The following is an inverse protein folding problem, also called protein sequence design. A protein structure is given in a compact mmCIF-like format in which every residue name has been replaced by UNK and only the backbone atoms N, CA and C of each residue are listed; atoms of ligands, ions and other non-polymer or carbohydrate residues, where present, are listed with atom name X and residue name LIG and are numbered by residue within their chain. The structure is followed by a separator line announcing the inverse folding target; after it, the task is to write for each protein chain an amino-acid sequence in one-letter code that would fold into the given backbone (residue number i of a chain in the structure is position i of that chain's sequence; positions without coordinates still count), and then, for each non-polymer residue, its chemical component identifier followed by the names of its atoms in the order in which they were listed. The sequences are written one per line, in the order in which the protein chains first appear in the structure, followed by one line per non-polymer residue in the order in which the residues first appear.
data_IF_225428287969
#
_entry.id   IF_225428287969
#
_cell.length_a   1.000
_cell.length_b   1.000
_cell.length_c   1.000
_cell.angle_alpha   90.00
_cell.angle_beta   90.00
_cell.angle_gamma   90.00
#
_symmetry.space_group_name_H-M   'P 1'
#
loop_
_entity.id
_entity.type
_entity.pdbx_description
1 polymer ?
#
# COMPACT_ATOMS: atom_id res chain seq x y z
N UNK A 1 0.38 -6.32 21.30
CA UNK A 1 1.09 -6.78 20.39
C UNK A 1 0.42 -8.46 20.76
N UNK A 2 0.04 -9.42 20.06
CA UNK A 2 -0.24 -10.69 20.10
C UNK A 2 0.79 -11.39 20.60
N UNK A 3 1.99 -11.01 20.63
CA UNK A 3 3.10 -12.56 21.33
C UNK A 3 3.50 -12.90 19.67
N UNK A 4 3.16 -12.59 18.64
CA UNK A 4 3.74 -12.96 17.49
C UNK A 4 4.84 -13.11 16.74
N UNK A 5 5.77 -13.44 16.29
CA UNK A 5 7.44 -13.21 16.20
C UNK A 5 6.97 -12.63 15.17
N UNK A 6 7.86 -11.47 14.57
CA UNK A 6 7.66 -10.64 13.41
C UNK A 6 8.04 -11.12 12.00
N UNK A 7 8.71 -11.88 12.12
CA UNK A 7 9.07 -12.72 10.45
C UNK A 7 7.67 -13.97 10.67
N UNK A 8 6.97 -14.27 11.43
CA UNK A 8 5.51 -15.29 11.07
C UNK A 8 4.72 -14.77 10.25
N UNK A 9 4.13 -15.95 9.51
CA UNK A 9 3.47 -15.46 8.39
C UNK A 9 1.32 -14.25 8.25
N UNK A 10 1.44 -14.33 10.05
CA UNK A 10 0.26 -13.72 11.13
C UNK A 10 1.00 -12.23 11.71
N UNK A 11 2.41 -12.54 11.27
CA UNK A 11 3.41 -11.27 12.70
C UNK A 11 3.14 -9.84 11.33
N UNK A 12 4.02 -9.03 12.62
CA UNK A 12 3.61 -7.77 11.13
C UNK A 12 4.55 -7.67 10.04
N UNK A 13 3.80 -6.91 9.41
CA UNK A 13 4.24 -7.56 7.50
C UNK A 13 4.12 -8.34 7.56
N UNK A 14 3.13 -9.77 7.61
CA UNK A 14 3.12 -11.06 7.29
C UNK A 14 1.56 -11.07 6.17
N UNK A 15 1.20 -12.33 6.24
CA UNK A 15 -0.08 -12.27 4.79
C UNK A 15 -0.72 -11.08 4.61
N UNK A 16 -0.99 -9.83 5.41
CA UNK A 16 -1.96 -8.42 4.97
C UNK A 16 -1.16 -8.04 4.09
N UNK A 17 0.09 -8.25 4.01
CA UNK A 17 0.78 -7.26 2.17
C UNK A 17 1.26 -8.13 1.37
N UNK A 18 0.33 -9.18 1.40
CA UNK A 18 0.43 -9.89 0.11
C UNK A 18 -0.42 -9.75 -0.93
N UNK A 19 0.08 -9.64 -2.07
CA UNK A 19 -0.83 -9.48 -2.96
C UNK A 19 -2.08 -10.63 -3.32
N UNK A 20 -2.56 -11.64 -2.52
CA UNK A 20 -3.55 -12.61 -2.48
C UNK A 20 -4.27 -12.17 -1.53
N UNK A 21 -4.05 -11.29 -0.39
CA UNK A 21 -4.72 -10.83 0.87
C UNK A 21 -4.94 -9.25 0.04
N UNK A 22 -4.33 -8.76 -0.58
CA UNK A 22 -4.99 -7.45 -1.81
C UNK A 22 -6.03 -7.57 -2.49
N UNK A 23 -6.12 -9.19 -3.07
CA UNK A 23 -7.08 -9.33 -3.89
C UNK A 23 -8.57 -9.64 -3.08
N UNK A 24 -7.88 -10.53 -2.09
CA UNK A 24 -9.39 -10.90 -1.27
C UNK A 24 -9.98 -9.75 -0.68
N UNK A 25 -9.45 -8.72 -0.16
CA UNK A 25 -9.77 -6.97 0.13
C UNK A 25 -10.53 -7.03 -0.63
N UNK A 26 -10.08 -6.53 -2.05
CA UNK A 26 -10.69 -5.90 -3.30
C UNK A 26 -12.14 -6.72 -3.51
N UNK A 27 -11.82 -8.04 -3.29
CA UNK A 27 -13.26 -8.72 -3.93
C UNK A 27 -14.07 -8.61 -2.62
N UNK A 28 -13.79 -8.54 -1.05
CA UNK A 28 -14.48 -8.18 -0.14
C UNK A 28 -15.02 -6.96 -0.37
N UNK A 29 -14.67 -5.85 -0.36
CA UNK A 29 -15.30 -4.81 -0.69
C UNK A 29 -16.06 -4.48 -1.66
N UNK A 30 -16.14 -5.68 -2.51
CA UNK A 30 -16.67 -5.06 -4.22
C UNK A 30 -17.85 -5.88 -3.56
N UNK A 31 -18.10 -7.40 -2.97
CA UNK A 31 -19.29 -8.12 -2.50
C UNK A 31 -20.34 -7.35 -1.76
N UNK A 32 -19.85 -7.05 -0.34
CA UNK A 32 -19.94 -6.31 1.05
C UNK A 32 -20.74 -4.94 0.11
N UNK A 33 -20.11 -4.11 -0.61
CA UNK A 33 -20.56 -2.67 -1.02
C UNK A 33 -21.32 -2.78 -2.22
N UNK A 34 -20.93 -3.20 -3.40
CA UNK A 34 -20.82 -2.85 -4.65
C UNK A 34 -21.96 -4.02 -5.49
N UNK A 35 -22.23 -4.99 -4.84
CA UNK A 35 -22.68 -6.49 -5.54
C UNK A 35 -24.29 -6.03 -6.11
N UNK A 36 -24.89 -5.27 -5.36
CA UNK A 36 -26.43 -4.68 -5.12
C UNK A 36 -26.85 -3.63 -6.13
N UNK A 37 -25.60 -3.04 -6.70
CA UNK A 37 -25.89 -2.16 -7.71
C UNK A 37 -25.68 -2.82 -8.57
N UNK A 38 -26.42 -2.11 -9.58
CA UNK A 38 -26.83 -2.85 -10.87
C UNK A 38 -25.65 -2.53 -11.90
N UNK A 39 -23.81 -2.74 -11.35
CA UNK A 39 -23.32 -2.24 -12.37
C UNK A 39 -23.35 -3.12 -13.47
N UNK A 40 -22.49 -2.70 -14.54
CA UNK A 40 -21.98 -2.87 -15.92
C UNK A 40 -20.78 -4.09 -15.14
N UNK A 41 -20.46 -5.44 -15.65
CA UNK A 41 -19.09 -6.11 -15.88
C UNK A 41 -17.80 -5.53 -15.49
N UNK A 42 -17.77 -4.28 -16.36
CA UNK A 42 -16.90 -3.73 -16.54
C UNK A 42 -16.28 -2.36 -14.97
N UNK A 43 -17.78 -1.52 -15.09
CA UNK A 43 -17.64 -0.91 -13.89
C UNK A 43 -17.18 -1.90 -12.40
N UNK A 44 -17.83 -3.21 -11.69
CA UNK A 44 -17.99 -3.81 -11.33
C UNK A 44 -15.79 -4.87 -11.14
N UNK A 45 -15.55 -4.59 -11.86
CA UNK A 45 -14.25 -5.21 -12.42
C UNK A 45 -13.03 -3.73 -11.87
N UNK A 46 -13.57 -3.12 -12.43
CA UNK A 46 -12.25 -1.68 -12.26
C UNK A 46 -12.54 -1.79 -10.24
N UNK A 47 -13.76 -1.41 -9.98
CA UNK A 47 -14.16 -1.45 -8.67
C UNK A 47 -13.22 -2.48 -8.00
N UNK A 48 -13.43 -3.31 -7.92
CA UNK A 48 -12.64 -4.56 -8.08
C UNK A 48 -10.97 -4.54 -7.72
N UNK A 49 -10.57 -3.94 -8.98
CA UNK A 49 -9.12 -3.66 -9.21
C UNK A 49 -8.70 -2.72 -8.26
N UNK A 50 -9.73 -1.54 -8.72
CA UNK A 50 -9.11 -0.28 -7.40
C UNK A 50 -8.50 -0.67 -6.03
N UNK A 51 -9.58 -1.21 -5.28
CA UNK A 51 -9.23 -1.79 -3.88
C UNK A 51 -8.21 -2.65 -3.86
N UNK A 52 -8.25 -3.66 -4.73
CA UNK A 52 -7.20 -4.51 -4.75
C UNK A 52 -5.85 -3.85 -4.75
N UNK A 53 -5.79 -2.65 -5.58
CA UNK A 53 -4.23 -1.72 -6.01
C UNK A 53 -4.44 -0.99 -4.70
N UNK A 54 -5.18 -0.49 -4.19
CA UNK A 54 -5.06 0.39 -3.01
C UNK A 54 -4.19 -0.49 -2.01
N UNK A 55 -4.70 -1.75 -1.56
CA UNK A 55 -4.49 -2.37 -0.55
C UNK A 55 -2.77 -2.78 -0.85
N UNK A 56 -2.68 -3.36 -2.27
CA UNK A 56 -1.24 -4.07 -2.86
C UNK A 56 -0.53 -2.96 -2.30
N UNK A 57 -0.86 -1.31 -2.71
CA UNK A 57 0.22 -0.06 -3.15
C UNK A 57 0.87 -0.39 -1.33
N UNK A 58 -0.07 -0.15 -0.40
CA UNK A 58 0.91 -0.49 1.38
C UNK A 58 2.25 -1.31 0.74
N UNK A 59 1.97 -2.73 0.86
CA UNK A 59 2.83 -3.45 0.84
C UNK A 59 4.21 -3.34 -0.31
N UNK A 60 3.76 -2.48 -1.60
CA UNK A 60 4.85 -2.09 -1.89
C UNK A 60 5.66 -1.01 -1.46
N UNK A 61 4.37 -0.09 -0.79
CA UNK A 61 5.33 1.12 -0.05
C UNK A 61 6.32 0.61 1.21
N UNK A 62 6.17 -0.55 1.55
CA UNK A 62 6.50 -1.47 2.83
C UNK A 62 8.03 -2.12 2.33
N UNK A 63 8.10 -2.20 1.21
CA UNK A 63 9.34 -2.74 0.52
C UNK A 63 10.35 -1.95 -0.09
N UNK A 64 10.08 -0.61 -0.06
CA UNK A 64 10.27 0.73 0.01
C UNK A 64 10.83 1.32 1.56
N UNK A 65 10.29 0.75 2.53
CA UNK A 65 11.32 1.09 3.68
C UNK A 65 12.20 0.26 3.51
N UNK A 66 13.28 1.43 4.55
CA UNK A 66 14.47 0.95 5.40
C UNK A 66 14.50 -0.37 6.35
N UNK A 67 13.13 -0.59 6.75
CA UNK A 67 12.69 -1.85 8.07
C UNK A 67 13.72 -3.06 7.63
N UNK A 68 14.07 -3.73 8.49
CA UNK A 68 15.23 -4.92 8.20
C UNK A 68 14.56 -6.25 7.72
N UNK A 69 13.32 -6.03 7.87
CA UNK A 69 12.15 -7.37 7.42
C UNK A 69 11.41 -7.48 6.13
N UNK A 70 11.90 -7.65 4.92
CA UNK A 70 10.84 -7.46 4.04
C UNK A 70 9.29 -8.12 4.12
N UNK A 71 8.33 -8.09 2.91
CA UNK A 71 7.41 -8.51 3.34
C UNK A 71 7.14 -9.75 2.36
N UNK A 72 6.44 -10.76 2.63
CA UNK A 72 6.08 -11.86 1.93
C UNK A 72 4.99 -12.12 0.65
N UNK A 73 5.30 -10.88 -0.12
CA UNK A 73 4.37 -10.39 -1.08
C UNK A 73 3.51 -11.33 -2.06
N UNK A 74 4.48 -12.91 -2.00
CA UNK A 74 3.51 -14.00 -2.62
C UNK A 74 3.04 -14.88 -2.14
N UNK A 75 2.66 -14.73 -0.34
CA UNK A 75 2.25 -15.46 0.63
C UNK A 75 0.54 -15.82 0.36
N UNK A 76 0.10 -16.70 0.58
CA UNK A 76 1.23 -17.93 1.00
C UNK A 76 1.81 -19.00 0.11
N UNK A 77 1.65 -18.60 -0.96
CA UNK A 77 2.33 -19.58 -2.21
C UNK A 77 3.77 -19.67 -1.94
N UNK A 78 4.05 -18.40 -1.84
CA UNK A 78 5.65 -17.99 -1.37
C UNK A 78 6.10 -17.19 -0.04
N UNK A 79 6.30 -17.69 1.11
CA UNK A 79 6.92 -16.65 2.34
C UNK A 79 7.95 -16.13 2.26
N UNK A 80 9.03 -15.78 1.10
CA UNK A 80 9.79 -15.70 1.08
C UNK A 80 9.64 -14.54 1.03
N UNK A 81 10.31 -13.05 2.03
CA UNK A 81 10.43 -11.58 2.15
C UNK A 81 11.25 -11.31 1.08
N UNK A 82 10.17 -10.28 0.56
CA UNK A 82 10.98 -9.13 -0.24
C UNK A 82 11.23 -7.89 -0.24
N UNK A 83 12.43 -7.00 -1.08
CA UNK A 83 11.88 -5.47 -0.72
C UNK A 83 12.56 -4.76 -1.41
N UNK A 84 13.05 -3.64 -1.71
CA UNK A 84 13.32 -2.80 -2.99
C UNK A 84 14.98 -3.34 -2.50
N UNK A 85 15.64 -3.46 -3.91
CA UNK A 85 17.39 -2.40 -3.12
C UNK A 85 17.40 -0.94 -2.86
N UNK A 86 16.72 -0.19 -3.23
CA UNK A 86 16.60 1.25 -3.08
C UNK A 86 15.66 1.57 -1.61
N UNK A 87 15.84 1.93 -0.73
CA UNK A 87 14.89 2.14 0.26
C UNK A 87 14.79 3.68 1.01
N UNK A 88 14.30 4.52 -0.17
CA UNK A 88 14.46 5.99 0.88
C UNK A 88 13.24 6.29 1.78
N UNK A 89 12.31 4.93 2.30
CA UNK A 89 11.49 5.63 3.53
C UNK A 89 12.09 4.98 4.73
N UNK A 90 12.06 6.22 5.46
CA UNK A 90 12.50 5.70 7.20
C UNK A 90 11.39 4.98 7.76
N UNK A 91 11.42 3.60 7.74
CA UNK A 91 11.07 2.89 8.97
C UNK A 91 10.36 3.83 10.49
N UNK A 92 9.22 3.94 10.74
CA UNK A 92 9.11 3.99 12.02
C UNK A 92 9.55 2.90 13.21
N UNK A 93 10.19 3.57 14.44
CA UNK A 93 10.95 2.60 15.30
C UNK A 93 9.55 2.08 15.93
N UNK A 94 9.61 0.69 16.29
CA UNK A 94 8.29 -0.04 17.14
C UNK A 94 8.60 0.86 18.75
N UNK A 95 10.11 1.11 18.60
CA UNK A 95 10.26 1.79 20.56
C UNK A 95 8.81 3.40 20.53
N UNK A 96 8.53 3.34 21.14
CA UNK A 96 7.74 4.75 21.09
C UNK A 96 8.51 6.00 21.71
N UNK A 97 9.49 5.84 22.52
CA UNK A 97 10.21 6.76 23.14
C UNK A 97 11.31 7.22 21.90
N UNK A 98 11.77 5.99 21.25
CA UNK A 98 12.76 6.32 20.37
C UNK A 98 12.45 7.17 19.36
N UNK A 99 11.42 6.66 18.95
CA UNK A 99 10.80 7.33 17.73
C UNK A 99 10.11 8.75 17.56
N UNK A 100 9.93 8.82 19.10
CA UNK A 100 9.08 10.38 19.25
C UNK A 100 10.68 11.40 19.31
N UNK A 101 11.69 10.80 20.35
CA UNK A 101 13.04 11.67 20.34
C UNK A 101 14.09 11.97 19.02
N UNK A 102 13.54 10.50 18.44
CA UNK A 102 14.56 10.74 17.49
C UNK A 102 14.67 10.52 15.55
N UNK A 103 13.35 9.99 15.35
CA UNK A 103 12.71 9.87 14.12
C UNK A 103 11.54 10.76 13.63
N UNK A 104 10.98 11.06 14.87
CA UNK A 104 9.89 11.51 14.29
C UNK A 104 9.77 12.86 13.52
N UNK A 105 10.74 13.95 13.15
CA UNK A 105 11.18 14.78 12.36
C UNK A 105 11.34 14.07 11.40
N UNK A 106 12.08 12.79 11.33
CA UNK A 106 12.82 12.32 9.53
C UNK A 106 11.60 11.37 8.77
N UNK A 107 10.61 11.20 9.69
CA UNK A 107 9.55 10.22 9.31
C UNK A 107 8.37 11.00 8.67
N UNK A 108 8.42 12.43 9.91
CA UNK A 108 6.95 13.37 8.76
C UNK A 108 7.56 14.16 7.98
N UNK A 109 9.13 14.49 7.98
CA UNK A 109 9.11 15.08 6.30
C UNK A 109 9.53 14.44 5.26
N UNK A 110 9.86 12.85 5.67
CA UNK A 110 9.44 11.91 4.43
C UNK A 110 7.86 11.35 3.97
N UNK A 111 7.11 11.67 5.19
CA UNK A 111 5.91 11.15 4.21
C UNK A 111 5.00 12.31 3.76
N UNK A 112 6.09 13.93 4.16
CA UNK A 112 4.88 15.23 3.88
C UNK A 112 5.55 15.28 2.38
N UNK A 113 6.74 14.50 2.41
CA UNK A 113 7.49 14.82 0.76
C UNK A 113 6.57 13.74 -0.31
N UNK A 114 6.17 12.57 0.31
CA UNK A 114 5.80 11.70 -0.77
C UNK A 114 4.27 12.32 -0.63
N UNK A 115 3.30 12.67 0.15
CA UNK A 115 2.31 13.13 -0.05
C UNK A 115 1.99 14.39 -1.31
N UNK A 116 3.15 14.94 -0.88
CA UNK A 116 3.55 16.35 -1.87
C UNK A 116 3.29 15.57 -3.69
N UNK A 117 4.44 14.76 -3.52
CA UNK A 117 4.64 13.97 -4.67
C UNK A 117 3.81 13.46 -5.18
N UNK A 118 2.87 12.56 -4.56
CA UNK A 118 1.29 12.16 -4.65
C UNK A 118 0.54 13.34 -5.36
N UNK A 119 0.45 14.53 -4.59
CA UNK A 119 -0.49 15.45 -4.86
C UNK A 119 -0.72 16.48 -6.51
N UNK A 120 0.69 16.28 -6.53
CA UNK A 120 1.44 17.12 -7.47
C UNK A 120 1.28 16.12 -9.11
N UNK A 121 1.57 15.15 -8.76
CA UNK A 121 1.19 14.11 -9.77
C UNK A 121 -0.16 14.14 -10.38
N UNK A 122 -1.15 13.95 -9.51
CA UNK A 122 -2.30 13.81 -9.60
C UNK A 122 -2.91 15.16 -9.61
N UNK A 123 -2.43 16.11 -9.41
CA UNK A 123 -2.91 17.39 -10.47
C UNK A 123 -2.31 17.87 -11.76
N UNK A 124 -1.10 17.38 -12.25
CA UNK A 124 -0.41 16.81 -13.00
C UNK A 124 -1.17 16.32 -14.56
N UNK A 125 -1.58 14.98 -14.29
CA UNK A 125 -2.81 13.90 -14.78
C UNK A 125 -3.92 14.33 -14.61
N UNK A 126 -4.38 15.12 -13.66
CA UNK A 126 -5.59 16.29 -14.43
C UNK A 126 -5.29 17.00 -15.31
N UNK A 127 -4.53 17.90 -14.94
CA UNK A 127 -4.04 19.01 -16.07
C UNK A 127 -4.13 18.24 -17.74
N UNK A 128 -3.06 17.07 -17.68
CA UNK A 128 -2.86 16.69 -19.30
C UNK A 128 -4.26 15.69 -19.90
N UNK A 129 -5.41 15.35 -18.58
CA UNK A 129 -6.40 14.84 -19.09
C UNK A 129 -7.57 15.97 -19.49
N UNK A 130 -7.43 17.12 -19.20
CA UNK A 130 -8.40 18.42 -19.37
C UNK A 130 -7.69 18.79 -20.62
N UNK A 131 -6.49 18.46 -20.71
CA UNK A 131 -6.03 19.15 -22.36
C UNK A 131 -6.26 18.16 -23.27
N UNK A 132 -5.86 16.86 -23.51
CA UNK A 132 -6.37 16.06 -24.26
C UNK A 132 -7.89 16.20 -24.52
N UNK A 133 -8.80 16.21 -23.63
CA UNK A 133 -10.28 16.13 -23.90
C UNK A 133 -10.80 17.77 -24.33
N UNK A 134 -9.60 18.67 -24.64
CA UNK A 134 -9.89 20.05 -25.65
C UNK A 134 -9.87 19.90 -27.22
N UNK A 135 -9.07 18.76 -27.55
CA UNK A 135 -8.86 18.32 -28.21
C UNK A 135 -9.91 17.77 -29.20
N UNK A 136 -10.35 16.95 -28.33
CA UNK A 136 -11.45 15.90 -29.25
C UNK A 136 -12.51 16.26 -29.09
#
# INVERSE_FOLDING_TARGET
YLGIPYDHLFGHRGISHSIFFALLIGFVVYFLFFRKENLSRSKSLIIFIYFSFITMSHGLLDMLTDATHGIPFFAPLDNTRYFFPYRPINAPSLDVEYFLREQLLEVLVGEVILISISVVGLVLFKLILKKLNKFS
#
